data_IF_650290573519
#
_entry.id   IF_650290573519
#
_cell.length_a   1.000
_cell.length_b   1.000
_cell.length_c   1.000
_cell.angle_alpha   90.00
_cell.angle_beta   90.00
_cell.angle_gamma   90.00
#
_symmetry.space_group_name_H-M   'P 1'
#
loop_
_entity.id
_entity.type
_entity.pdbx_description
1 polymer ?
#
# COMPACT_ATOMS: atom_id res chain seq x y z
N UNK A 1 -19.61 -9.53 0.23
CA UNK A 1 -18.51 -9.16 -0.73
C UNK A 1 -17.72 -9.76 -0.48
N UNK A 2 -17.26 -10.91 -1.21
CA UNK A 2 -15.80 -11.79 -1.22
C UNK A 2 -14.61 -10.91 -1.61
N UNK A 3 -13.80 -10.82 -0.94
CA UNK A 3 -12.66 -10.04 -1.55
C UNK A 3 -12.27 -11.13 -2.54
N UNK A 4 -11.61 -10.61 -4.14
CA UNK A 4 -11.26 -10.93 -4.68
C UNK A 4 -9.79 -12.25 -4.31
N UNK A 5 -9.55 -13.20 -4.54
CA UNK A 5 -8.06 -13.91 -4.28
C UNK A 5 -7.47 -13.05 -4.43
N UNK A 6 -6.19 -12.30 -3.14
CA UNK A 6 -5.38 -11.37 -3.95
C UNK A 6 -5.50 -9.76 -3.19
N UNK A 7 -6.80 -9.79 -3.24
CA UNK A 7 -6.88 -8.52 -2.53
C UNK A 7 -6.94 -8.27 -1.04
N UNK A 8 -6.44 -7.60 -0.39
CA UNK A 8 -6.15 -6.88 0.99
C UNK A 8 -6.52 -5.64 1.02
N UNK A 9 -7.84 -5.31 2.23
CA UNK A 9 -8.53 -4.40 2.61
C UNK A 9 -8.16 -3.73 4.05
N UNK A 10 -7.77 -2.27 3.93
CA UNK A 10 -7.56 -1.43 5.06
C UNK A 10 -8.14 -0.63 5.06
N UNK A 11 -8.81 -0.29 6.14
CA UNK A 11 -9.26 1.03 6.56
C UNK A 11 -8.52 1.84 7.61
N UNK A 12 -8.91 2.91 7.15
CA UNK A 12 -7.93 3.90 8.36
C UNK A 12 -8.85 5.13 8.44
N UNK A 13 -9.10 5.49 9.82
CA UNK A 13 -9.87 6.39 10.26
C UNK A 13 -8.67 7.97 11.02
N UNK A 14 -9.30 9.04 10.24
CA UNK A 14 -8.32 10.06 10.60
C UNK A 14 -9.52 10.97 11.34
N UNK A 15 -9.61 11.60 12.37
CA UNK A 15 -9.74 12.33 13.55
C UNK A 15 -9.43 13.61 13.44
N UNK A 16 -8.33 14.36 12.99
CA UNK A 16 -8.47 15.68 12.51
C UNK A 16 -7.62 15.50 11.42
N UNK A 17 -7.79 17.06 10.55
CA UNK A 17 -6.95 16.90 9.39
C UNK A 17 -5.57 16.53 9.60
N UNK A 18 -4.71 15.52 8.48
CA UNK A 18 -3.87 14.86 8.99
C UNK A 18 -3.04 14.45 7.62
N UNK A 19 -2.04 14.47 7.25
CA UNK A 19 -0.66 13.85 6.40
C UNK A 19 -0.48 12.90 6.85
N UNK A 20 -1.29 11.70 5.79
CA UNK A 20 -1.74 10.40 5.53
C UNK A 20 -0.49 9.53 4.57
N UNK A 21 0.22 8.89 5.35
CA UNK A 21 0.96 7.96 3.87
C UNK A 21 0.48 6.73 4.24
N UNK A 22 0.68 6.01 3.35
CA UNK A 22 -0.30 4.59 3.62
C UNK A 22 1.09 3.72 1.88
N UNK A 23 1.99 2.58 2.47
CA UNK A 23 2.95 2.07 1.63
C UNK A 23 2.37 0.98 2.02
N UNK A 24 3.13 -0.06 0.48
CA UNK A 24 3.00 -1.57 0.96
C UNK A 24 4.56 -1.87 0.85
N UNK A 25 5.35 -3.15 1.73
CA UNK A 25 6.24 -3.61 1.79
C UNK A 25 6.29 -4.74 1.62
N UNK A 26 6.77 -5.05 0.48
CA UNK A 26 6.30 -6.00 -0.91
C UNK A 26 7.57 -6.54 -1.26
N UNK A 27 7.79 -6.15 -2.33
CA UNK A 27 9.11 -6.75 -3.35
C UNK A 27 10.25 -6.01 -3.04
N UNK A 28 10.47 -4.77 -2.06
CA UNK A 28 11.59 -4.26 -1.79
C UNK A 28 12.03 -5.21 -0.15
N UNK A 29 11.10 -5.20 0.46
CA UNK A 29 10.70 -5.71 1.78
C UNK A 29 10.63 -4.54 2.66
N UNK A 30 11.10 -4.64 3.69
CA UNK A 30 11.36 -2.93 4.92
C UNK A 30 10.70 -3.96 6.23
N UNK A 31 10.77 -2.79 6.67
CA UNK A 31 10.28 -2.93 7.99
C UNK A 31 8.87 -1.74 8.60
N UNK A 32 7.99 -2.58 9.23
CA UNK A 32 6.71 -2.25 9.72
C UNK A 32 7.01 -0.74 10.73
N UNK A 33 6.04 -0.17 10.39
CA UNK A 33 6.07 1.13 11.35
C UNK A 33 5.70 1.05 12.75
N UNK A 34 5.35 0.17 13.72
CA UNK A 34 5.14 -0.61 14.71
C UNK A 34 5.91 -0.95 15.80
N UNK A 35 7.39 -1.04 15.35
CA UNK A 35 8.03 -1.12 16.69
C UNK A 35 9.08 -2.17 16.13
N UNK A 36 9.40 -3.12 17.14
CA UNK A 36 10.23 -4.15 16.64
C UNK A 36 10.01 -5.78 16.22
N UNK A 37 9.17 -5.18 14.89
CA UNK A 37 8.59 -5.94 14.33
C UNK A 37 9.95 -6.99 13.15
N UNK A 38 9.77 -8.04 13.17
CA UNK A 38 10.48 -8.76 12.08
C UNK A 38 10.22 -8.34 10.96
N UNK A 39 12.20 -7.92 9.97
CA UNK A 39 12.26 -7.23 8.72
C UNK A 39 11.11 -8.05 7.98
N UNK A 40 10.68 -7.34 6.79
CA UNK A 40 10.10 -8.39 6.12
C UNK A 40 10.97 -8.21 4.72
N UNK A 41 11.31 -9.32 4.47
CA UNK A 41 12.21 -10.17 3.46
C UNK A 41 11.73 -9.64 2.17
N UNK A 42 12.62 -9.16 0.81
CA UNK A 42 12.50 -8.50 -0.32
C UNK A 42 12.19 -9.58 -1.30
N UNK A 43 11.75 -9.67 -2.31
CA UNK A 43 10.88 -10.66 -3.18
C UNK A 43 9.72 -11.10 -3.28
N UNK A 44 8.89 -10.06 -2.82
CA UNK A 44 7.61 -10.26 -2.52
C UNK A 44 7.14 -9.79 -4.34
N UNK A 45 5.00 -9.56 -4.45
CA UNK A 45 4.71 -9.41 -5.15
C UNK A 45 4.75 -7.77 -5.72
N UNK A 46 4.71 -7.30 -7.02
CA UNK A 46 4.45 -6.04 -7.54
C UNK A 46 3.12 -4.94 -7.39
N UNK A 47 2.42 -5.34 -6.28
CA UNK A 47 0.74 -4.44 -5.82
C UNK A 47 1.16 -3.29 -6.60
N UNK A 48 -0.26 -3.16 -6.82
CA UNK A 48 -1.13 -1.30 -7.11
C UNK A 48 -1.72 -1.38 -5.37
N UNK A 49 -1.78 0.32 -4.90
CA UNK A 49 -2.27 0.56 -4.25
C UNK A 49 -3.66 1.70 -4.52
N UNK A 50 -4.54 1.78 -3.91
CA UNK A 50 -6.06 2.70 -4.52
C UNK A 50 -6.49 2.91 -2.91
N UNK A 51 -6.62 4.09 -2.75
CA UNK A 51 -7.48 4.55 -2.05
C UNK A 51 -8.84 5.68 -2.01
N UNK A 52 -9.89 5.09 -1.32
CA UNK A 52 -11.25 5.70 -1.90
C UNK A 52 -11.65 5.93 -0.44
N UNK A 53 -12.61 7.18 -0.17
CA UNK A 53 -13.51 7.83 0.52
C UNK A 53 -14.30 6.76 1.50
N UNK A 54 -15.26 7.36 2.07
CA UNK A 54 -16.17 6.58 2.63
C UNK A 54 -17.58 6.44 1.73
N UNK A 55 -17.70 7.18 1.10
CA UNK A 55 -18.43 6.78 0.14
C UNK A 55 -18.35 6.05 -1.41
N UNK A 56 -17.15 5.18 -1.06
CA UNK A 56 -16.47 4.84 -2.31
C UNK A 56 -15.94 5.59 -3.40
N UNK A 57 -15.45 6.98 -3.06
CA UNK A 57 -15.08 7.94 -4.58
C UNK A 57 -13.30 7.86 -4.08
N UNK A 58 -13.05 7.51 -5.36
CA UNK A 58 -12.05 7.38 -5.62
C UNK A 58 -10.66 8.77 -5.23
N UNK A 59 -9.70 8.72 -4.53
CA UNK A 59 -8.83 9.37 -4.41
C UNK A 59 -7.55 9.49 -5.18
N UNK A 60 -6.81 8.28 -5.34
CA UNK A 60 -5.89 8.16 -5.36
C UNK A 60 -5.02 6.73 -5.66
N UNK A 61 -4.20 6.50 -6.56
CA UNK A 61 -3.66 5.37 -6.40
C UNK A 61 -1.97 5.53 -7.38
N UNK A 62 -1.10 4.12 -6.51
CA UNK A 62 0.16 4.15 -6.89
C UNK A 62 0.34 3.20 -7.37
N UNK A 63 1.24 2.55 -8.66
CA UNK A 63 1.71 1.00 -8.90
C UNK A 63 2.64 0.42 -8.56
N UNK A 64 3.85 1.36 -8.42
CA UNK A 64 5.15 0.78 -8.27
C UNK A 64 6.35 2.16 -7.88
N UNK A 65 7.69 1.63 -7.68
CA UNK A 65 8.64 3.01 -8.26
C UNK A 65 8.76 3.62 -6.61
N UNK A 66 8.09 3.09 -5.78
CA UNK A 66 8.50 3.85 -4.08
C UNK A 66 9.03 2.90 -3.51
N UNK A 67 9.85 3.05 -2.50
CA UNK A 67 10.36 1.81 -0.93
C UNK A 67 11.74 2.08 -1.70
N UNK A 68 12.06 0.43 -1.18
CA UNK A 68 13.42 -0.01 -1.17
C UNK A 68 13.44 -0.81 -2.31
N UNK A 69 14.68 -0.75 -2.87
CA UNK A 69 15.15 -1.57 -3.98
C UNK A 69 14.95 -3.00 -3.25
N UNK A 70 14.58 -4.27 -4.13
CA UNK A 70 14.56 -5.36 -4.29
C UNK A 70 16.65 -5.53 -4.30
N UNK A 71 17.29 -6.08 -3.31
CA UNK A 71 18.87 -6.01 -3.28
C UNK A 71 19.30 -6.77 -4.66
N UNK A 72 18.26 -7.98 -4.95
CA UNK A 72 18.66 -9.33 -5.98
C UNK A 72 18.23 -8.88 -7.58
N UNK A 73 16.94 -8.15 -8.01
CA UNK A 73 16.64 -7.90 -8.75
C UNK A 73 17.29 -6.13 -9.17
N UNK A 74 17.45 -5.17 -8.44
CA UNK A 74 17.44 -3.62 -8.02
C UNK A 74 16.27 -3.30 -8.75
N UNK A 75 14.90 -3.22 -8.64
CA UNK A 75 13.67 -3.32 -8.80
C UNK A 75 13.16 -2.62 -7.47
N UNK A 76 11.82 -1.36 -7.41
CA UNK A 76 11.96 -1.24 -6.25
C UNK A 76 9.60 -1.23 -6.82
N UNK A 77 9.53 -2.08 -6.67
CA UNK A 77 8.01 -2.35 -6.55
C UNK A 77 7.05 -1.63 -5.98
N UNK A 78 7.64 -1.69 -4.61
CA UNK A 78 6.37 -1.15 -3.59
C UNK A 78 5.85 0.25 -4.12
N UNK A 79 4.71 0.32 -3.41
CA UNK A 79 3.58 1.56 -4.03
C UNK A 79 3.15 1.97 -2.87
N UNK A 80 3.01 3.62 -2.67
CA UNK A 80 2.70 4.69 -2.11
C UNK A 80 2.04 5.52 -2.15
N UNK A 81 0.91 6.11 -1.39
CA UNK A 81 0.07 7.14 -1.72
C UNK A 81 0.27 7.87 -0.58
N UNK A 82 0.63 9.31 -0.08
CA UNK A 82 0.90 10.51 0.11
C UNK A 82 -0.55 11.21 0.19
N UNK A 83 -1.23 11.75 0.94
CA UNK A 83 -2.48 12.52 0.82
C UNK A 83 -2.59 12.98 2.32
N UNK A 84 -3.20 14.58 1.90
CA UNK A 84 -3.84 15.53 3.13
C UNK A 84 -5.32 14.99 3.28
N UNK A 85 -5.56 14.16 4.23
CA UNK A 85 -6.76 13.69 4.68
C UNK A 85 -7.82 14.83 5.59
N UNK A 86 -9.04 14.99 5.54
CA UNK A 86 -10.20 15.54 6.35
C UNK A 86 -10.22 14.66 7.64
N UNK A 87 -11.49 14.95 8.50
CA UNK A 87 -11.93 13.84 9.57
C UNK A 87 -12.58 12.54 8.47
N UNK A 88 -12.26 11.17 8.36
CA UNK A 88 -13.67 10.81 8.18
C UNK A 88 -12.93 9.43 7.70
N UNK A 89 -13.88 8.22 7.32
CA UNK A 89 -13.14 7.04 7.18
C UNK A 89 -12.57 6.88 5.63
N UNK A 90 -11.18 6.06 5.14
CA UNK A 90 -11.43 5.81 4.71
C UNK A 90 -11.01 4.21 3.93
N UNK A 91 -10.87 3.60 3.00
CA UNK A 91 -10.23 2.55 2.49
C UNK A 91 -9.46 2.35 1.66
N UNK A 92 -8.32 2.00 1.98
CA UNK A 92 -6.84 1.45 1.20
C UNK A 92 -6.76 -0.28 0.34
N UNK A 93 -6.76 -0.02 -0.78
CA UNK A 93 -7.30 -1.69 -1.40
C UNK A 93 -5.43 -2.32 -1.76
N UNK A 94 -4.86 -3.12 -1.74
CA UNK A 94 -3.72 -3.67 -2.67
C UNK A 94 -4.23 -4.83 -3.39
N UNK A 95 -3.87 -4.92 -4.46
CA UNK A 95 -3.63 -6.24 -5.45
C UNK A 95 -2.81 -6.54 -5.50
N UNK A 96 -2.24 -7.95 -6.21
CA UNK A 96 -1.00 -8.03 -7.01
C UNK A 96 -1.11 -7.89 -8.58
N UNK A 97 -0.33 -7.24 -9.04
CA UNK A 97 -0.69 -7.02 -10.52
C UNK A 97 0.13 -8.62 -11.08
N UNK A 98 -0.60 -8.85 -11.71
CA UNK A 98 -0.48 -10.55 -12.49
C UNK A 98 0.15 -9.76 -13.76
N UNK A 99 1.66 -9.48 -13.43
CA UNK A 99 2.34 -9.40 -14.61
C UNK A 99 2.79 -10.51 -15.78
N UNK A 100 1.84 -10.51 -16.41
CA UNK A 100 2.64 -11.85 -17.71
C UNK A 100 3.84 -11.56 -17.99
N UNK A 101 4.88 -12.53 -17.24
CA UNK A 101 6.34 -12.74 -17.56
C UNK A 101 6.22 -13.74 -18.74
#
# INVERSE_FOLDING_TARGET
MSIADGVSLFQVTVDAPSRVGIKTLSHGGGRLADGPGPDISPGGFDPILTLFDSNNTFIAENDAREGRSDPTTGSAYDSRIVRSLTPGTYESCSEPIQQFL
#
